data_IF_488993083933
#
_entry.id   IF_488993083933
#
_cell.length_a   1.000
_cell.length_b   1.000
_cell.length_c   1.000
_cell.angle_alpha   90.00
_cell.angle_beta   90.00
_cell.angle_gamma   90.00
#
_symmetry.space_group_name_H-M   'P 1'
#
loop_
_entity.id
_entity.type
_entity.pdbx_description
1 polymer ?
#
# COMPACT_ATOMS: atom_id res chain seq x y z
N UNK A 1 -17.77 7.29 4.89
CA UNK A 1 -17.60 8.96 4.86
C UNK A 1 -16.79 9.42 3.80
N UNK A 2 -16.70 10.24 3.14
CA UNK A 2 -16.42 10.49 2.46
C UNK A 2 -14.55 11.35 2.94
N UNK A 3 -13.73 10.45 3.24
CA UNK A 3 -12.63 11.02 4.21
C UNK A 3 -11.82 12.40 3.49
N UNK A 4 -12.02 12.24 2.24
CA UNK A 4 -11.58 13.58 1.52
C UNK A 4 -12.28 14.85 1.98
N UNK A 5 -13.62 14.68 2.26
CA UNK A 5 -13.96 15.90 2.27
C UNK A 5 -14.29 16.10 3.76
N UNK A 6 -13.43 15.24 4.62
CA UNK A 6 -13.06 15.71 6.17
C UNK A 6 -11.33 16.40 6.17
N UNK A 7 -10.91 16.73 5.10
CA UNK A 7 -9.30 16.71 4.98
C UNK A 7 -9.25 18.63 5.32
N UNK A 8 -8.09 18.96 6.11
CA UNK A 8 -7.83 20.43 6.38
C UNK A 8 -7.83 21.36 5.20
N UNK A 9 -8.27 22.58 5.37
CA UNK A 9 -8.49 23.14 4.68
C UNK A 9 -6.32 23.34 4.45
N UNK A 10 -6.22 23.46 2.28
CA UNK A 10 -5.06 23.65 2.66
C UNK A 10 -3.81 22.20 2.22
N UNK A 11 -4.79 21.13 2.61
CA UNK A 11 -4.11 19.57 2.27
C UNK A 11 -3.84 19.98 0.58
N UNK A 12 -3.38 19.07 0.00
CA UNK A 12 -2.94 19.06 -1.39
C UNK A 12 -2.26 17.46 -1.11
N UNK A 13 -3.30 16.51 -2.41
CA UNK A 13 -2.89 15.63 -2.55
C UNK A 13 -2.56 15.69 -4.17
N UNK A 14 -1.63 14.83 -4.88
CA UNK A 14 -0.79 14.86 -6.11
C UNK A 14 -1.16 13.51 -6.47
N UNK A 15 -1.56 13.17 -7.44
CA UNK A 15 -1.59 12.13 -8.51
C UNK A 15 -0.92 11.81 -9.70
N UNK A 16 0.08 11.24 -9.71
CA UNK A 16 1.11 11.16 -10.99
C UNK A 16 1.46 9.54 -11.41
N UNK A 17 1.05 9.36 -12.84
CA UNK A 17 1.26 7.95 -13.59
C UNK A 17 2.26 8.37 -14.46
N UNK A 18 2.81 7.82 -15.03
CA UNK A 18 4.16 7.33 -15.76
C UNK A 18 4.23 5.59 -16.13
N UNK A 19 4.65 5.64 -17.52
CA UNK A 19 5.20 4.40 -18.00
C UNK A 19 6.82 4.26 -17.82
N UNK A 20 7.05 3.07 -16.98
CA UNK A 20 8.47 2.81 -16.91
C UNK A 20 9.11 1.77 -17.17
N UNK A 21 10.37 1.73 -17.35
CA UNK A 21 10.85 0.39 -18.42
C UNK A 21 11.61 -0.13 -17.40
N UNK A 22 11.69 -1.18 -17.02
CA UNK A 22 12.54 -2.32 -16.02
C UNK A 22 13.77 -3.19 -16.75
N UNK A 23 13.81 -2.63 -18.45
CA UNK A 23 14.71 -3.04 -18.88
C UNK A 23 13.94 -3.30 -20.65
N UNK A 24 14.55 -3.82 -21.52
CA UNK A 24 13.94 -3.79 -23.21
C UNK A 24 13.28 -5.39 -23.28
N UNK A 25 12.09 -4.94 -23.21
CA UNK A 25 11.29 -6.29 -23.30
C UNK A 25 9.64 -5.75 -22.94
N UNK A 26 8.27 -5.85 -23.39
CA UNK A 26 7.46 -5.68 -23.06
C UNK A 26 6.97 -6.53 -21.39
N UNK A 27 7.26 -7.19 -21.78
CA UNK A 27 7.38 -7.76 -20.21
C UNK A 27 7.80 -6.63 -19.11
N UNK A 28 8.94 -6.26 -19.43
CA UNK A 28 9.63 -5.34 -18.35
C UNK A 28 8.63 -3.69 -18.35
N UNK A 29 7.89 -3.69 -19.03
CA UNK A 29 7.00 -2.34 -18.94
C UNK A 29 6.40 -1.87 -17.66
N UNK A 30 6.20 -1.30 -16.90
CA UNK A 30 5.20 -0.99 -15.68
C UNK A 30 4.59 0.51 -15.77
N UNK A 31 3.54 0.44 -15.01
CA UNK A 31 3.06 1.88 -14.94
C UNK A 31 3.41 1.64 -13.73
N UNK A 32 4.01 3.48 -12.76
CA UNK A 32 4.30 3.86 -12.24
C UNK A 32 3.30 4.98 -11.58
N UNK A 33 2.20 4.11 -10.29
CA UNK A 33 1.59 5.75 -10.33
C UNK A 33 1.76 5.88 -8.65
N UNK A 34 2.15 7.20 -8.09
CA UNK A 34 2.36 8.15 -6.83
C UNK A 34 1.15 8.88 -6.52
N UNK A 35 0.44 8.72 -5.23
CA UNK A 35 0.45 9.58 -4.48
C UNK A 35 0.39 9.73 -3.71
N UNK A 36 0.80 11.49 -3.39
CA UNK A 36 1.88 12.39 -2.77
C UNK A 36 0.73 13.41 -1.68
N UNK A 37 1.05 13.38 -0.31
CA UNK A 37 0.23 13.91 -0.07
C UNK A 37 1.11 15.20 0.90
N UNK A 38 0.12 16.27 1.48
CA UNK A 38 1.32 17.46 1.89
C UNK A 38 1.26 17.25 3.71
N UNK A 39 0.86 16.34 4.50
CA UNK A 39 0.43 15.60 5.31
C UNK A 39 1.90 15.90 6.34
N UNK A 40 1.81 15.86 7.56
CA UNK A 40 2.61 15.62 8.70
C UNK A 40 3.78 14.34 8.22
N UNK A 41 3.46 13.24 7.28
CA UNK A 41 3.97 12.13 7.37
C UNK A 41 3.51 11.22 8.29
N UNK A 42 4.63 9.97 7.91
CA UNK A 42 4.14 8.78 9.19
C UNK A 42 5.48 8.44 9.75
N UNK A 43 5.32 8.24 10.59
CA UNK A 43 6.57 8.01 11.81
C UNK A 43 7.03 6.47 10.71
N UNK A 44 8.26 6.48 11.39
CA UNK A 44 9.44 5.42 10.42
C UNK A 44 8.78 3.99 10.45
N UNK A 45 8.87 3.63 12.23
CA UNK A 45 7.85 2.38 12.67
C UNK A 45 6.50 2.46 11.61
N UNK A 46 5.63 3.23 11.94
CA UNK A 46 4.52 3.38 11.12
C UNK A 46 4.44 2.93 9.67
N UNK A 47 5.38 3.59 9.23
CA UNK A 47 6.03 3.18 7.65
C UNK A 47 5.72 1.43 7.47
N UNK A 48 7.03 1.03 8.44
CA UNK A 48 7.28 -0.19 8.19
C UNK A 48 6.13 -1.25 8.26
N UNK A 49 4.59 -0.77 8.92
CA UNK A 49 3.40 -1.71 8.87
C UNK A 49 2.40 -1.32 8.92
N UNK A 50 2.76 -0.43 7.41
CA UNK A 50 1.28 0.52 7.13
C UNK A 50 0.39 0.09 6.17
N UNK A 51 1.00 -1.45 5.73
CA UNK A 51 0.37 -2.19 5.07
C UNK A 51 -0.50 -3.48 6.02
N UNK A 52 0.01 -3.51 7.25
CA UNK A 52 -0.27 -4.36 8.51
C UNK A 52 -1.82 -4.99 8.38
N UNK A 53 -2.98 -5.33 8.59
CA UNK A 53 -4.14 -5.67 9.05
C UNK A 53 -3.86 -4.83 10.58
N UNK A 54 -4.57 -4.25 10.72
CA UNK A 54 -5.28 -3.15 12.42
C UNK A 54 -4.03 -2.30 12.33
N UNK A 55 -3.14 -2.05 11.67
CA UNK A 55 -2.66 -0.73 11.78
C UNK A 55 -3.35 0.51 11.96
N UNK A 56 -3.59 1.06 13.22
CA UNK A 56 -4.32 2.33 13.51
C UNK A 56 -3.04 3.19 13.60
N UNK A 57 -3.86 4.65 13.17
CA UNK A 57 -3.17 6.05 13.33
C UNK A 57 -3.99 6.71 14.78
N UNK A 58 -3.34 6.61 15.62
CA UNK A 58 -3.73 7.13 16.91
C UNK A 58 -5.00 6.37 17.91
N UNK A 59 -6.11 7.62 18.33
CA UNK A 59 -6.60 7.40 19.38
C UNK A 59 -8.07 6.85 18.59
N UNK A 60 -8.35 7.17 17.19
CA UNK A 60 -9.39 6.71 16.48
C UNK A 60 -9.55 5.40 16.75
N UNK A 61 -10.74 4.37 17.28
CA UNK A 61 -10.63 2.69 17.19
C UNK A 61 -11.06 2.21 16.11
N UNK A 62 -11.80 3.17 15.37
CA UNK A 62 -12.98 2.81 14.36
C UNK A 62 -12.10 2.84 13.10
N UNK A 63 -10.72 2.88 12.41
CA UNK A 63 -10.31 3.12 11.44
C UNK A 63 -9.37 2.02 11.39
N UNK A 64 -9.53 0.80 11.66
CA UNK A 64 -8.43 -0.33 11.22
C UNK A 64 -7.64 -0.48 9.98
N UNK A 65 -6.50 -0.74 9.84
CA UNK A 65 -5.68 -0.42 8.65
C UNK A 65 -6.07 -1.24 7.04
N UNK A 66 -7.24 -1.86 7.34
CA UNK A 66 -7.84 -3.05 6.03
C UNK A 66 -7.99 -1.99 4.93
N UNK A 67 -8.22 -0.63 4.73
CA UNK A 67 -8.10 -0.37 3.78
C UNK A 67 -6.75 -0.28 2.78
N UNK A 68 -5.65 0.31 3.87
CA UNK A 68 -4.36 0.04 2.73
C UNK A 68 -3.60 -1.40 2.82
N UNK A 69 -4.42 -2.52 3.84
CA UNK A 69 -4.42 -3.46 3.44
C UNK A 69 -4.42 -4.11 2.46
N UNK A 70 -6.18 -3.64 2.26
CA UNK A 70 -6.56 -4.38 0.35
C UNK A 70 -5.75 -3.81 -0.51
N UNK A 71 -5.25 -2.32 -0.24
CA UNK A 71 -4.95 -1.66 -1.38
C UNK A 71 -3.25 -2.41 -1.76
N UNK A 72 -2.83 -3.25 -0.60
CA UNK A 72 -2.13 -4.25 -0.69
C UNK A 72 -2.18 -5.34 -1.70
N UNK A 73 -2.80 -5.68 -1.22
CA UNK A 73 -3.41 -7.21 -1.69
C UNK A 73 -4.05 -7.22 -3.16
N UNK A 74 -5.04 -5.85 -3.85
CA UNK A 74 -5.41 -5.67 -4.65
C UNK A 74 -4.13 -5.53 -5.88
N UNK A 75 -3.06 -4.85 -5.34
CA UNK A 75 -1.59 -4.34 -6.06
C UNK A 75 -0.91 -5.93 -6.73
N UNK A 76 -0.98 -6.29 -5.33
CA UNK A 76 -0.16 -8.08 -5.49
C UNK A 76 -0.73 -8.88 -6.44
N UNK A 77 -2.52 -8.66 -6.29
CA UNK A 77 -2.88 -10.20 -7.39
C UNK A 77 -2.73 -9.22 -8.47
N UNK A 78 -2.64 -8.02 -9.06
CA UNK A 78 -2.03 -7.51 -9.98
C UNK A 78 -0.87 -7.73 -10.88
N UNK A 79 0.35 -8.76 -10.09
CA UNK A 79 1.54 -8.81 -10.51
C UNK A 79 2.21 -7.62 -9.96
N UNK A 80 2.03 -6.75 -9.02
CA UNK A 80 2.79 -5.24 -8.96
C UNK A 80 3.06 -5.00 -7.56
N UNK A 81 3.50 -3.72 -7.27
CA UNK A 81 4.10 -4.01 -6.05
C UNK A 81 3.58 -2.22 -5.53
N UNK A 82 3.71 -1.98 -3.54
CA UNK A 82 3.03 -0.73 -3.33
C UNK A 82 4.24 -0.70 -2.10
N UNK A 83 4.80 0.74 -2.21
CA UNK A 83 5.63 1.30 -1.40
C UNK A 83 4.74 2.43 -0.50
N UNK A 84 5.12 2.62 0.80
CA UNK A 84 5.24 4.45 1.34
C UNK A 84 6.24 4.49 1.63
N UNK A 85 6.32 6.02 1.86
CA UNK A 85 8.04 6.44 2.38
C UNK A 85 7.41 8.02 2.89
N UNK A 86 8.28 9.05 3.37
CA UNK A 86 7.80 10.10 3.81
C UNK A 86 8.25 11.03 2.52
N UNK A 87 7.95 12.12 2.41
CA UNK A 87 8.38 13.44 1.06
C UNK A 87 9.15 14.23 1.72
N UNK A 88 10.70 14.04 2.13
CA UNK A 88 11.38 15.14 2.39
C UNK A 88 11.08 15.52 4.14
N UNK A 89 10.58 16.23 4.35
CA UNK A 89 10.32 17.04 5.90
C UNK A 89 8.72 17.10 6.33
N UNK A 90 7.98 16.48 5.18
CA UNK A 90 6.31 16.29 4.96
C UNK A 90 5.93 16.12 4.31
N UNK A 91 4.65 15.39 4.61
CA UNK A 91 3.83 14.23 3.84
C UNK A 91 4.29 12.89 3.17
N UNK A 92 3.50 11.90 2.81
CA UNK A 92 3.81 10.64 2.84
C UNK A 92 3.57 10.46 1.10
N UNK A 93 4.41 9.78 0.37
CA UNK A 93 3.91 9.05 -1.05
C UNK A 93 3.89 7.42 -0.86
N UNK A 94 2.52 7.02 -1.48
CA UNK A 94 2.71 5.96 -1.52
C UNK A 94 2.85 5.97 -3.23
N UNK A 95 3.63 4.42 -3.62
CA UNK A 95 4.17 4.41 -4.98
C UNK A 95 3.70 3.18 -5.53
N UNK A 96 2.81 3.12 -6.43
CA UNK A 96 2.46 1.70 -7.05
C UNK A 96 3.26 1.08 -8.32
N UNK A 97 3.88 0.08 -8.56
CA UNK A 97 4.41 -0.26 -9.78
C UNK A 97 3.58 -2.03 -10.23
N UNK A 98 3.04 -1.39 -11.36
CA UNK A 98 1.85 -2.49 -12.05
C UNK A 98 2.43 -3.05 -13.47
N UNK A 99 2.76 -4.07 -13.49
CA UNK A 99 2.99 -4.41 -14.69
C UNK A 99 1.90 -4.07 -16.12
N UNK A 100 2.87 -3.62 -16.98
CA UNK A 100 1.42 -3.59 -18.04
C UNK A 100 0.96 -5.02 -18.86
N UNK A 101 1.28 -6.17 -18.52
CA UNK A 101 1.46 -7.48 -18.68
C UNK A 101 1.40 -8.21 -17.22
N UNK A 102 0.70 -8.57 -16.49
CA UNK A 102 0.13 -8.94 -15.24
C UNK A 102 0.56 -10.93 -16.02
N UNK A 103 0.20 -11.62 -16.76
CA UNK A 103 0.70 -12.61 -17.21
C UNK A 103 2.05 -13.39 -17.12
N UNK A 104 2.85 -12.12 -17.31
CA UNK A 104 4.11 -12.59 -17.82
C UNK A 104 5.26 -12.01 -16.58
N UNK A 105 4.26 -11.07 -15.32
CA UNK A 105 5.16 -11.21 -14.49
C UNK A 105 5.65 -11.99 -13.38
N UNK A 106 7.20 -12.49 -13.28
CA UNK A 106 6.94 -13.82 -12.13
C UNK A 106 6.85 -12.79 -10.92
N UNK A 107 5.94 -13.43 -9.76
CA UNK A 107 5.38 -12.99 -8.54
C UNK A 107 6.99 -13.35 -7.78
N UNK A 108 7.11 -12.43 -7.10
CA UNK A 108 8.00 -12.84 -5.83
C UNK A 108 7.63 -13.87 -4.90
N UNK A 109 8.13 -14.98 -4.99
CA UNK A 109 7.67 -15.95 -4.35
C UNK A 109 7.65 -16.12 -2.68
N UNK A 110 8.14 -15.05 -2.15
CA UNK A 110 8.45 -14.63 -0.85
C UNK A 110 6.83 -14.38 -0.36
N UNK A 111 6.56 -12.99 -0.93
CA UNK A 111 6.05 -12.42 -0.89
C UNK A 111 4.54 -12.85 -0.76
N UNK A 112 4.26 -13.79 -1.99
CA UNK A 112 2.54 -14.58 -2.36
C UNK A 112 2.61 -15.82 -1.02
N UNK A 113 3.88 -16.11 -0.91
CA UNK A 113 3.35 -17.36 0.72
C UNK A 113 3.22 -16.63 1.76
N UNK A 114 3.24 -15.23 1.71
CA UNK A 114 2.88 -14.54 3.02
C UNK A 114 1.04 -14.72 2.95
N UNK A 115 0.98 -13.46 1.80
CA UNK A 115 -0.31 -13.46 1.65
C UNK A 115 -1.48 -14.52 1.49
N UNK A 116 -0.73 -15.79 0.99
CA UNK A 116 -1.82 -16.88 1.47
C UNK A 116 -1.75 -17.65 3.04
N UNK A 117 -0.70 -17.23 3.60
CA UNK A 117 -0.86 -17.70 5.12
C UNK A 117 -1.77 -17.18 5.54
N UNK A 118 -1.65 -15.43 5.53
CA UNK A 118 -2.73 -14.02 5.78
C UNK A 118 -3.88 -14.64 5.62
N UNK A 119 -4.47 -14.87 4.39
CA UNK A 119 -5.75 -14.89 3.42
C UNK A 119 -6.39 -16.44 3.96
N UNK A 120 -5.59 -17.29 4.32
CA UNK A 120 -5.97 -19.23 4.15
C UNK A 120 -6.16 -19.50 5.88
N UNK A 121 -5.54 -18.68 6.92
CA UNK A 121 -5.25 -18.93 8.34
C UNK A 121 -6.59 -18.31 9.23
N UNK A 122 -7.27 -19.02 9.42
CA UNK A 122 -8.36 -18.59 10.06
C UNK A 122 -7.67 -18.61 11.89
N UNK A 123 -6.84 -19.28 11.86
CA UNK A 123 -5.75 -18.66 13.56
C UNK A 123 -4.62 -17.87 13.24
N UNK A 124 -4.99 -17.26 12.24
CA UNK A 124 -3.91 -16.06 12.37
C UNK A 124 -5.04 -14.87 12.29
N UNK A 125 -5.78 -15.29 11.87
CA UNK A 125 -7.14 -14.24 11.86
C UNK A 125 -7.94 -14.12 13.20
N UNK A 126 -7.87 -15.36 14.38
CA UNK A 126 -8.32 -15.22 15.14
C UNK A 126 -7.07 -14.88 16.26
N UNK A 127 -6.10 -14.88 16.14
CA UNK A 127 -4.64 -14.99 16.80
C UNK A 127 -4.55 -12.86 16.95
N UNK A 128 -4.87 -12.19 15.35
CA UNK A 128 -4.43 -11.20 15.65
C UNK A 128 -5.56 -10.50 15.89
N UNK A 129 -7.17 -10.78 16.00
CA UNK A 129 -8.64 -10.17 16.54
C UNK A 129 -8.51 -10.57 17.84
N UNK A 130 -7.95 -11.58 18.57
CA UNK A 130 -7.54 -11.76 20.11
C UNK A 130 -6.37 -11.17 21.18
N UNK A 131 -5.54 -10.67 20.73
CA UNK A 131 -4.70 -9.73 21.20
C UNK A 131 -4.96 -8.42 21.13
N UNK A 132 -5.56 -8.04 22.85
CA UNK A 132 -6.32 -7.17 23.49
C UNK A 132 -5.34 -7.51 24.80
#
# INVERSE_FOLDING_TARGET
KDELASLPPGTRLVFTGEAVANGTGPEKQQVKIQLTDNGPGLPQEALRIVFDPFVVRGDTPMEYGIHLMACFFIVHHHGGRIEAHNTGSRGTTFTLRLPVNPAQSVPATEEHDFLQKVLLSDSIWEKLISSE
#
